data_IF_435481503156
#
_entry.id   IF_435481503156
#
_cell.length_a   1.000
_cell.length_b   1.000
_cell.length_c   1.000
_cell.angle_alpha   90.00
_cell.angle_beta   90.00
_cell.angle_gamma   90.00
#
_symmetry.space_group_name_H-M   'P 1'
#
loop_
_entity.id
_entity.type
_entity.pdbx_description
1 polymer ?
#
# COMPACT_ATOMS: atom_id res chain seq x y z
N UNK A 1 -0.66 18.34 3.45
CA UNK A 1 0.05 17.12 4.21
C UNK A 1 0.49 17.82 5.90
N UNK A 2 0.82 18.71 6.54
CA UNK A 2 0.96 19.54 7.86
C UNK A 2 -0.52 19.00 8.72
N UNK A 3 -1.66 19.81 7.84
CA UNK A 3 -2.72 19.34 8.46
C UNK A 3 -3.52 17.90 8.89
N UNK A 4 -3.16 17.00 7.92
CA UNK A 4 -3.15 15.40 8.04
C UNK A 4 -2.31 15.39 9.02
N UNK A 5 -0.53 15.18 9.27
CA UNK A 5 -0.44 14.82 10.17
C UNK A 5 -0.43 15.46 11.69
N UNK A 6 -1.43 16.64 11.64
CA UNK A 6 -1.27 17.45 13.08
C UNK A 6 -2.96 16.50 13.52
N UNK A 7 -3.61 16.47 12.66
CA UNK A 7 -5.10 16.04 12.65
C UNK A 7 -4.85 13.83 13.38
N UNK A 8 -3.77 13.51 12.66
CA UNK A 8 -3.40 12.04 13.32
C UNK A 8 -2.89 12.07 14.50
N UNK A 9 -2.00 12.68 14.39
CA UNK A 9 -1.25 13.48 16.30
C UNK A 9 -2.87 13.73 17.12
N UNK A 10 -3.94 14.56 17.00
CA UNK A 10 -4.50 14.52 18.19
C UNK A 10 -5.63 13.68 18.14
N UNK A 11 -5.49 12.57 16.69
CA UNK A 11 -6.51 11.33 17.19
C UNK A 11 -5.63 10.01 17.97
N UNK A 12 -4.39 10.62 18.18
CA UNK A 12 -3.55 9.27 18.22
C UNK A 12 -4.13 8.04 19.19
N UNK A 13 -4.66 8.93 20.34
CA UNK A 13 -4.79 8.08 21.31
C UNK A 13 -6.04 6.81 20.53
N UNK A 14 -7.19 7.34 20.37
CA UNK A 14 -7.93 6.70 19.40
C UNK A 14 -7.78 5.91 18.16
N UNK A 15 -6.83 5.91 17.71
CA UNK A 15 -6.08 5.39 16.79
C UNK A 15 -5.25 4.08 17.06
N UNK A 16 -4.22 3.95 18.16
CA UNK A 16 -3.71 3.38 19.11
C UNK A 16 -4.42 2.34 19.54
N UNK A 17 -5.55 2.60 20.30
CA UNK A 17 -6.79 2.14 20.47
C UNK A 17 -7.75 1.06 19.65
N UNK A 18 -7.63 1.51 18.30
CA UNK A 18 -8.33 0.75 17.48
C UNK A 18 -7.31 -0.57 16.69
N UNK A 19 -5.56 -0.23 16.66
CA UNK A 19 -4.95 -1.17 16.34
C UNK A 19 -3.60 -1.46 16.78
N UNK A 20 -4.13 -1.59 18.38
CA UNK A 20 -3.44 -2.28 19.30
C UNK A 20 -3.63 -3.70 19.55
N UNK A 21 -2.88 -4.55 19.19
CA UNK A 21 -2.83 -5.87 19.62
C UNK A 21 -3.09 -6.90 17.78
N UNK A 22 -3.39 -5.95 16.98
CA UNK A 22 -3.17 -6.53 16.09
C UNK A 22 -2.11 -7.03 15.02
N UNK A 23 -1.64 -8.32 14.83
CA UNK A 23 -0.09 -8.69 14.15
C UNK A 23 0.38 -7.96 13.02
N UNK A 24 -0.66 -7.73 12.12
CA UNK A 24 -0.63 -6.78 10.88
C UNK A 24 -0.89 -6.22 10.71
N UNK A 25 -0.80 -4.68 9.93
CA UNK A 25 -1.90 -3.70 9.59
C UNK A 25 -1.52 -3.18 8.28
N UNK A 26 -2.54 -2.78 7.75
CA UNK A 26 -2.19 -2.58 6.05
C UNK A 26 -2.72 -0.78 6.57
N UNK A 27 -1.54 -0.20 5.78
CA UNK A 27 -1.88 1.31 5.42
C UNK A 27 -2.25 1.63 4.14
N UNK A 28 -3.05 2.16 3.69
CA UNK A 28 -3.57 2.16 2.08
C UNK A 28 -3.63 3.73 1.85
N UNK A 29 -3.05 4.72 0.88
CA UNK A 29 -3.39 5.83 0.81
C UNK A 29 -2.95 6.52 -0.69
N UNK A 30 -3.59 7.45 -1.10
CA UNK A 30 -2.80 7.93 -2.56
C UNK A 30 -2.12 9.00 -1.41
N UNK A 31 -1.28 9.36 -1.97
CA UNK A 31 0.10 10.29 -1.52
C UNK A 31 0.08 11.49 -2.67
N UNK A 32 0.16 12.29 -2.11
CA UNK A 32 0.30 13.79 -2.80
C UNK A 32 -0.78 14.62 -2.39
N UNK A 33 -2.02 13.75 -1.85
CA UNK A 33 -2.83 14.96 -1.20
C UNK A 33 -2.64 15.42 0.55
N UNK A 34 -3.62 16.04 1.60
CA UNK A 34 -3.74 16.26 2.78
C UNK A 34 -3.44 15.36 3.58
N UNK A 35 -4.19 14.39 3.72
CA UNK A 35 -4.87 13.63 4.31
C UNK A 35 -4.08 12.50 4.43
N UNK A 36 -3.63 11.55 3.34
CA UNK A 36 -2.71 10.32 3.60
C UNK A 36 -1.61 10.64 3.50
N UNK A 37 -1.11 11.58 2.59
CA UNK A 37 0.63 11.66 2.71
C UNK A 37 1.05 12.19 4.43
N UNK A 38 0.08 13.01 5.26
CA UNK A 38 0.34 13.47 6.09
C UNK A 38 -0.20 12.43 7.59
N UNK A 39 -1.24 11.93 7.27
CA UNK A 39 -1.71 10.56 8.17
C UNK A 39 -0.67 9.47 8.61
N UNK A 40 -0.78 8.88 7.54
CA UNK A 40 0.04 7.37 7.08
C UNK A 40 1.02 7.49 7.80
N UNK A 41 2.19 8.48 7.98
CA UNK A 41 3.54 8.01 8.51
C UNK A 41 3.09 8.05 10.02
N UNK A 42 2.15 8.90 10.26
CA UNK A 42 2.11 9.01 11.81
C UNK A 42 1.52 7.88 12.33
N UNK A 43 0.20 6.41 11.98
CA UNK A 43 -0.35 5.68 11.69
C UNK A 43 0.48 4.33 11.83
N UNK A 44 1.68 4.81 10.82
CA UNK A 44 2.58 3.52 10.78
C UNK A 44 3.63 3.41 12.06
N UNK A 45 3.75 4.99 12.30
CA UNK A 45 4.52 4.90 13.56
C UNK A 45 4.18 4.25 14.71
N UNK A 46 2.89 4.64 14.99
CA UNK A 46 1.83 3.94 16.14
C UNK A 46 1.77 2.42 15.80
N UNK A 47 1.82 1.78 14.69
CA UNK A 47 1.57 0.06 14.31
C UNK A 47 3.23 -0.34 14.46
N UNK A 48 4.32 0.13 13.86
CA UNK A 48 5.30 -0.15 14.24
C UNK A 48 5.61 -0.31 15.56
N UNK A 49 5.29 0.90 16.57
CA UNK A 49 5.72 1.10 18.03
C UNK A 49 4.93 -0.24 18.66
N UNK A 50 3.72 -0.28 18.32
CA UNK A 50 3.24 -1.58 19.13
C UNK A 50 3.17 -3.35 18.78
N UNK A 51 4.02 -3.08 17.68
CA UNK A 51 4.84 -3.95 17.03
C UNK A 51 3.95 -5.34 16.04
N UNK A 52 3.58 -4.34 15.54
CA UNK A 52 2.93 -4.95 14.06
C UNK A 52 3.27 -4.94 12.96
N UNK A 53 3.47 -5.99 12.23
CA UNK A 53 4.03 -6.12 11.06
C UNK A 53 3.20 -4.91 9.85
N UNK A 54 3.95 -3.61 9.87
CA UNK A 54 3.21 -2.60 9.07
C UNK A 54 3.35 -2.63 8.17
N UNK A 55 2.82 -2.65 6.73
CA UNK A 55 2.87 -3.18 5.45
C UNK A 55 2.10 -1.49 5.00
N UNK A 56 2.24 -0.63 4.10
CA UNK A 56 2.16 0.38 3.01
C UNK A 56 1.71 -0.33 1.89
N UNK A 57 0.67 0.67 1.36
CA UNK A 57 0.28 -0.20 -0.27
C UNK A 57 0.12 1.01 -0.84
N UNK A 58 0.28 2.21 -1.41
CA UNK A 58 0.30 3.64 -1.43
C UNK A 58 0.52 3.75 -3.09
N UNK A 59 -0.30 4.67 -3.54
CA UNK A 59 -0.44 5.39 -4.73
C UNK A 59 -0.04 6.42 -5.06
N UNK A 60 1.08 6.76 -5.94
CA UNK A 60 1.49 7.91 -6.42
C UNK A 60 0.63 8.90 -7.64
N UNK A 61 0.49 9.93 -7.18
CA UNK A 61 -0.17 10.76 -8.03
C UNK A 61 0.00 11.15 -9.81
N UNK A 62 -1.02 10.61 -10.58
CA UNK A 62 -0.59 11.22 -12.07
C UNK A 62 -0.09 12.54 -12.04
N UNK A 63 0.95 12.68 -13.13
CA UNK A 63 1.73 13.36 -13.58
C UNK A 63 1.01 14.45 -13.75
N UNK A 64 -0.15 14.54 -14.40
CA UNK A 64 -0.99 15.41 -14.83
C UNK A 64 -2.03 16.03 -13.64
N UNK A 65 -1.83 15.83 -12.48
CA UNK A 65 -1.97 15.88 -11.10
C UNK A 65 -1.63 17.11 -10.76
N UNK A 66 -0.87 17.79 -10.83
CA UNK A 66 0.43 19.15 -10.70
C UNK A 66 1.69 18.48 -10.54
N UNK A 67 2.58 19.51 -10.30
CA UNK A 67 4.28 18.98 -9.72
C UNK A 67 3.89 19.38 -8.21
N UNK A 68 2.98 19.98 -7.52
CA UNK A 68 2.95 19.84 -6.17
C UNK A 68 2.64 18.63 -5.71
N UNK A 69 1.51 18.26 -6.30
CA UNK A 69 1.33 16.90 -5.75
C UNK A 69 2.28 16.16 -5.58
N UNK A 70 2.88 16.09 -6.26
CA UNK A 70 4.28 14.94 -6.69
C UNK A 70 4.87 15.45 -5.39
N UNK A 71 5.47 16.12 -5.34
CA UNK A 71 6.23 16.96 -4.31
C UNK A 71 6.28 16.35 -3.15
N UNK A 72 4.77 16.96 -2.85
CA UNK A 72 4.06 16.47 -1.78
C UNK A 72 3.85 14.77 -1.32
N UNK A 73 3.86 14.19 -2.44
CA UNK A 73 3.48 12.81 -2.76
C UNK A 73 5.53 12.46 -1.83
N UNK A 74 6.16 12.69 -2.73
CA UNK A 74 7.64 12.35 -2.74
C UNK A 74 7.96 12.40 -1.09
N UNK A 75 7.62 14.02 -0.60
CA UNK A 75 8.04 13.62 0.64
C UNK A 75 6.79 12.80 2.28
N UNK A 76 6.06 12.88 1.51
CA UNK A 76 5.32 11.90 2.20
C UNK A 76 5.55 10.05 2.22
N UNK A 77 6.34 9.78 1.16
CA UNK A 77 6.50 8.45 0.64
C UNK A 77 7.99 7.87 1.37
N UNK A 78 8.91 9.13 1.47
CA UNK A 78 10.58 9.18 2.18
C UNK A 78 9.90 9.08 3.57
N UNK A 79 9.14 9.87 4.44
CA UNK A 79 8.52 9.45 5.59
C UNK A 79 7.93 8.75 6.15
N UNK A 80 6.84 8.10 5.35
CA UNK A 80 6.32 6.54 5.02
C UNK A 80 7.21 5.31 5.19
N UNK A 81 8.02 5.27 4.53
CA UNK A 81 9.41 4.30 4.48
C UNK A 81 10.19 3.98 5.35
N UNK A 82 10.23 5.00 6.42
CA UNK A 82 10.92 5.26 7.50
C UNK A 82 10.25 4.33 9.04
N UNK A 83 8.79 4.08 8.33
CA UNK A 83 8.06 3.61 9.56
C UNK A 83 7.12 2.43 9.43
N UNK A 84 7.73 1.86 8.20
CA UNK A 84 6.48 0.73 7.86
C UNK A 84 7.82 -0.27 7.71
N UNK A 85 7.47 -1.70 7.68
CA UNK A 85 8.00 -3.14 7.48
C UNK A 85 8.50 -2.99 5.90
N UNK A 86 7.41 -2.84 5.24
CA UNK A 86 7.59 -3.14 4.00
C UNK A 86 6.31 -1.66 3.13
N UNK A 87 6.92 -1.39 1.87
CA UNK A 87 6.12 -0.46 1.05
C UNK A 87 6.23 -0.92 -0.02
N UNK A 88 4.84 -0.64 -1.23
CA UNK A 88 4.50 -1.26 -1.91
C UNK A 88 4.11 0.32 -2.54
N UNK A 89 4.37 0.55 -3.84
CA UNK A 89 4.19 1.88 -4.69
C UNK A 89 4.24 1.11 -5.64
N UNK A 90 2.52 1.96 -6.13
CA UNK A 90 1.84 1.79 -7.16
C UNK A 90 1.94 3.24 -7.83
N UNK A 91 2.84 3.53 -8.98
CA UNK A 91 2.85 4.92 -9.69
C UNK A 91 1.53 4.79 -11.06
N UNK A 92 0.62 5.63 -10.54
CA UNK A 92 -0.61 6.03 -11.27
C UNK A 92 -0.81 5.96 -12.57
N UNK A 93 0.93 6.94 -13.10
CA UNK A 93 0.99 6.93 -14.47
C UNK A 93 1.47 5.57 -15.96
N UNK A 94 1.96 4.71 -14.56
CA UNK A 94 2.09 3.31 -15.05
C UNK A 94 0.78 2.85 -16.18
N UNK A 95 -0.40 3.07 -15.44
CA UNK A 95 -2.05 2.80 -15.48
C UNK A 95 -2.06 3.53 -16.99
N UNK A 96 -1.85 4.79 -16.91
CA UNK A 96 -1.90 5.46 -18.18
C UNK A 96 -1.16 5.08 -19.87
N UNK A 97 -0.24 4.26 -19.69
CA UNK A 97 1.02 3.90 -20.17
C UNK A 97 0.20 2.29 -20.89
N UNK A 98 -0.32 1.77 -20.08
CA UNK A 98 -1.47 0.33 -19.90
C UNK A 98 -2.14 0.54 -21.11
N UNK A 99 -3.30 2.04 -20.81
CA UNK A 99 -4.38 2.09 -21.27
C UNK A 99 -4.13 3.69 -21.57
N UNK A 100 -3.79 4.24 -22.87
CA UNK A 100 -3.48 5.76 -22.74
C UNK A 100 -4.79 6.78 -23.42
N UNK A 101 -5.82 6.24 -23.44
CA UNK A 101 -7.25 6.45 -23.81
C UNK A 101 -8.08 6.75 -23.09
N UNK A 102 -8.01 5.99 -21.90
CA UNK A 102 -8.86 6.05 -20.49
C UNK A 102 -9.33 7.63 -20.44
N UNK A 103 -10.37 7.58 -20.02
CA UNK A 103 -10.92 8.72 -18.91
C UNK A 103 -10.30 8.81 -17.40
N UNK A 104 -9.66 9.82 -16.98
CA UNK A 104 -9.26 9.53 -15.78
C UNK A 104 -9.66 9.47 -14.73
N UNK A 105 -11.00 8.97 -14.84
CA UNK A 105 -12.39 8.79 -13.70
C UNK A 105 -11.94 7.24 -13.72
N UNK A 106 -11.51 6.54 -15.10
CA UNK A 106 -11.58 5.47 -14.91
C UNK A 106 -10.38 4.93 -14.66
N UNK A 107 -8.98 5.87 -14.94
CA UNK A 107 -7.43 5.70 -14.44
C UNK A 107 -7.50 5.77 -13.15
N UNK A 108 -8.24 6.29 -12.10
CA UNK A 108 -8.42 6.40 -10.72
C UNK A 108 -9.24 5.06 -9.90
N UNK A 109 -10.17 4.61 -10.72
CA UNK A 109 -10.57 3.17 -10.53
C UNK A 109 -9.48 1.57 -10.66
N UNK A 110 -9.09 1.68 -12.06
CA UNK A 110 -8.17 1.05 -11.97
C UNK A 110 -6.96 0.85 -10.62
N UNK A 111 -6.64 2.06 -10.28
CA UNK A 111 -5.42 2.42 -9.30
C UNK A 111 -6.22 1.83 -7.73
N UNK A 112 -7.63 1.93 -7.55
CA UNK A 112 -8.28 1.74 -6.44
C UNK A 112 -8.19 0.07 -6.36
N UNK A 113 -8.66 -0.41 -7.57
CA UNK A 113 -9.15 -1.97 -7.74
C UNK A 113 -7.35 -2.51 -7.44
N UNK A 114 -6.58 -1.67 -8.30
CA UNK A 114 -4.88 -2.42 -8.07
C UNK A 114 -4.54 -2.56 -6.49
N UNK A 115 -4.79 -1.48 -6.11
CA UNK A 115 -4.73 -1.64 -4.64
C UNK A 115 -5.37 -2.44 -3.67
N UNK A 116 -6.27 -2.65 -4.11
CA UNK A 116 -7.21 -3.25 -3.82
C UNK A 116 -6.82 -4.98 -3.88
N UNK A 117 -6.26 -5.57 -4.91
CA UNK A 117 -5.86 -6.56 -5.11
C UNK A 117 -4.65 -6.84 -4.95
N UNK A 118 -3.71 -5.84 -4.28
CA UNK A 118 -2.56 -5.84 -3.65
C UNK A 118 -2.87 -6.42 -2.10
N UNK A 119 -3.55 -5.67 -1.63
CA UNK A 119 -4.22 -6.17 -0.08
C UNK A 119 -4.76 -7.45 0.12
N UNK A 120 -5.70 -7.84 -0.85
CA UNK A 120 -6.58 -8.95 -0.85
C UNK A 120 -5.45 -9.96 -0.95
N UNK A 121 -4.26 -10.03 -1.95
CA UNK A 121 -3.34 -11.11 -2.19
C UNK A 121 -2.28 -11.26 -1.19
N UNK A 122 -2.08 -10.52 -0.37
CA UNK A 122 -1.35 -10.41 0.71
C UNK A 122 -2.36 -11.22 2.10
N UNK A 123 -3.54 -10.43 2.10
CA UNK A 123 -4.15 -10.84 2.96
C UNK A 123 -4.88 -12.82 3.05
N UNK A 124 -4.86 -13.20 1.75
CA UNK A 124 -5.57 -14.37 1.36
C UNK A 124 -4.50 -15.01 1.49
N UNK A 125 -2.84 -15.18 1.62
CA UNK A 125 -2.01 -15.70 1.59
C UNK A 125 -1.45 -16.15 3.17
N UNK A 126 -2.10 -15.59 4.15
CA UNK A 126 -2.20 -15.23 5.74
C UNK A 126 -3.51 -16.11 6.09
N UNK A 127 -4.64 -15.96 5.44
CA UNK A 127 -6.16 -15.90 5.90
C UNK A 127 -6.25 -17.81 5.25
N UNK A 128 -5.95 -17.91 4.06
CA UNK A 128 -6.75 -18.66 2.85
C UNK A 128 -5.86 -20.17 3.07
N UNK A 129 -6.49 -21.26 3.49
CA UNK A 129 -6.13 -22.15 3.28
C UNK A 129 -5.32 -22.87 2.03
N UNK A 130 -4.14 -22.59 1.33
CA UNK A 130 -3.93 -23.21 -0.02
C UNK A 130 -3.38 -23.94 -0.08
N UNK A 131 -2.68 -24.80 -1.27
CA UNK A 131 -2.20 -26.10 -1.42
C UNK A 131 -0.98 -25.98 -0.60
N UNK A 132 0.11 -24.80 -0.42
CA UNK A 132 1.14 -24.87 0.85
C UNK A 132 0.63 -23.30 1.07
N UNK A 133 0.25 -24.17 2.76
CA UNK A 133 0.07 -23.39 3.90
C UNK A 133 1.39 -22.34 4.22
N UNK A 134 1.33 -21.35 4.21
CA UNK A 134 2.15 -20.15 4.98
C UNK A 134 2.33 -20.08 6.09
N UNK A 135 3.12 -20.20 7.13
CA UNK A 135 2.49 -19.78 8.53
C UNK A 135 2.76 -18.26 8.49
N UNK A 136 2.01 -17.56 9.41
CA UNK A 136 2.25 -16.18 9.76
C UNK A 136 3.46 -15.56 9.91
N UNK A 137 4.63 -16.73 10.56
CA UNK A 137 5.81 -16.29 11.05
C UNK A 137 6.89 -16.30 9.65
N UNK A 138 6.55 -17.11 8.82
CA UNK A 138 7.29 -17.28 7.43
C UNK A 138 7.09 -15.61 6.87
N UNK A 139 6.04 -15.14 6.10
CA UNK A 139 5.53 -13.97 6.06
C UNK A 139 5.98 -12.72 6.60
N UNK A 140 5.84 -13.01 8.07
CA UNK A 140 6.63 -11.89 8.70
C UNK A 140 8.28 -12.30 8.56
N UNK A 141 8.47 -13.07 8.71
CA UNK A 141 10.12 -13.22 8.45
C UNK A 141 10.63 -12.19 7.62
N UNK A 142 10.09 -12.67 6.27
CA UNK A 142 10.11 -11.92 4.49
C UNK A 142 9.88 -10.53 4.80
N UNK A 143 8.78 -9.89 5.34
CA UNK A 143 8.27 -9.08 5.07
C UNK A 143 8.74 -7.78 6.05
N UNK A 144 9.42 -8.13 7.30
CA UNK A 144 9.71 -7.25 8.23
C UNK A 144 11.43 -6.65 7.64
N UNK A 145 11.32 -5.53 8.13
CA UNK A 145 12.25 -4.71 7.33
C UNK A 145 12.58 -4.54 5.57
N UNK A 146 11.58 -5.31 5.06
CA UNK A 146 11.33 -5.84 3.65
C UNK A 146 11.90 -4.59 2.35
N UNK A 147 11.48 -3.05 3.22
CA UNK A 147 12.14 -2.05 2.17
C UNK A 147 10.57 -1.86 1.42
N UNK A 148 11.38 -1.07 -0.20
CA UNK A 148 10.37 -0.99 -1.06
C UNK A 148 10.20 -2.48 -1.75
N UNK A 149 9.03 -2.89 -2.36
CA UNK A 149 8.60 -4.16 -2.35
C UNK A 149 7.74 -3.90 -3.91
N UNK A 150 8.22 -5.01 -4.69
CA UNK A 150 7.58 -5.12 -5.97
C UNK A 150 6.14 -6.29 -5.66
N UNK A 151 4.94 -5.77 -6.22
CA UNK A 151 3.68 -6.82 -6.34
C UNK A 151 3.40 -7.11 -7.88
N UNK A 152 3.14 -7.89 -8.37
CA UNK A 152 2.81 -8.42 -9.90
C UNK A 152 1.50 -9.16 -9.37
N UNK A 153 0.86 -8.88 -10.26
CA UNK A 153 -0.58 -10.02 -10.56
C UNK A 153 -0.94 -10.68 -12.06
N UNK A 154 -1.30 -12.15 -11.67
CA UNK A 154 -1.35 -12.49 -13.42
C UNK A 154 -2.35 -13.10 -13.13
N UNK A 155 -3.12 -13.41 -14.30
CA UNK A 155 -4.35 -14.42 -14.03
C UNK A 155 -4.77 -14.84 -15.59
N UNK A 156 -4.81 -16.47 -15.45
CA UNK A 156 -4.65 -16.90 -16.70
C UNK A 156 -5.83 -17.97 -16.91
N UNK A 157 -6.69 -18.16 -17.97
CA UNK A 157 -7.30 -19.78 -17.96
C UNK A 157 -7.00 -20.56 -19.12
N UNK A 158 -6.06 -20.37 -19.51
CA UNK A 158 -5.40 -21.27 -20.49
C UNK A 158 -4.84 -22.51 -19.82
N UNK A 159 -4.85 -23.87 -20.89
CA UNK A 159 -4.22 -24.73 -20.49
C UNK A 159 -2.78 -24.62 -19.83
N UNK A 160 -2.15 -23.64 -20.30
CA UNK A 160 -0.70 -23.05 -19.78
C UNK A 160 -0.94 -22.41 -18.76
N UNK A 161 -1.98 -22.09 -17.78
CA UNK A 161 -2.50 -20.90 -17.12
C UNK A 161 -0.82 -20.41 -15.88
N UNK A 162 -0.47 -21.72 -15.42
CA UNK A 162 0.45 -21.06 -14.49
C UNK A 162 1.74 -20.25 -15.51
N UNK A 163 2.06 -20.40 -16.69
CA UNK A 163 3.17 -19.68 -16.94
C UNK A 163 2.43 -18.66 -17.60
N UNK A 164 1.45 -18.40 -18.32
CA UNK A 164 0.53 -16.88 -19.00
C UNK A 164 0.62 -16.42 -17.62
N UNK A 165 0.52 -16.64 -16.84
CA UNK A 165 0.33 -16.31 -15.39
C UNK A 165 1.13 -15.11 -14.67
N UNK A 166 2.31 -15.65 -15.35
CA UNK A 166 4.07 -14.98 -14.59
C UNK A 166 4.35 -14.38 -15.98
N UNK A 167 3.57 -14.29 -16.91
CA UNK A 167 4.20 -13.11 -18.06
C UNK A 167 3.85 -11.97 -18.40
#
# INVERSE_FOLDING_TARGET
PKIGEEAAKESMSEIKKKISGSDMIFITCGLGGGTGTGAAPEIAKIAKKDGALTIAVVTLPFTIEGQKRIENAMLGLEKLESFVDTLIIIPNDKLLELAPKLPLQTAFKIADEILTNAVKGITELVTTNGLVNLDFADIKAVMTNGGVSLIGMGESDTEQRAIDAVE
#
